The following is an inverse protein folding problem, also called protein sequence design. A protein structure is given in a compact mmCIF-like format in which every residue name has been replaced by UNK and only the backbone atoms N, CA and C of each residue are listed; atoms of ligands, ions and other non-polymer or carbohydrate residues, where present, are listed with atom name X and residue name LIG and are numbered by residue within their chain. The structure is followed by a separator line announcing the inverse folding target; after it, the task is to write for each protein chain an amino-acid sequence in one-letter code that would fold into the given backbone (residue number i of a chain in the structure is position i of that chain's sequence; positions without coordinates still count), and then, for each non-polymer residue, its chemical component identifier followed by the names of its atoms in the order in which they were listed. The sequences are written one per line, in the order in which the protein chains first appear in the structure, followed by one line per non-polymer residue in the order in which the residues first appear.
data_IF_118462860783
#
_entry.id   IF_118462860783
#
_cell.length_a   1.000
_cell.length_b   1.000
_cell.length_c   1.000
_cell.angle_alpha   90.00
_cell.angle_beta   90.00
_cell.angle_gamma   90.00
#
_symmetry.space_group_name_H-M   'P 1'
#
loop_
_entity.id
_entity.type
_entity.pdbx_description
1 polymer ?
#
# COMPACT_ATOMS: atom_id res chain seq x y z
N UNK A 1 -7.55 -2.20 11.67
CA UNK A 1 -6.99 -3.12 12.47
C UNK A 1 -5.28 -3.58 12.21
N UNK A 2 -4.66 -3.58 10.92
CA UNK A 2 -3.51 -4.05 10.68
C UNK A 2 -2.37 -3.04 10.90
N UNK A 3 -3.16 -1.72 11.01
CA UNK A 3 -1.70 -0.12 11.65
C UNK A 3 -1.53 -1.03 13.32
N UNK A 4 -2.58 -0.61 13.96
CA UNK A 4 -2.58 -1.15 15.68
C UNK A 4 -1.93 -2.37 15.35
N UNK A 5 -1.89 -3.07 15.00
CA UNK A 5 -1.00 -4.82 15.26
C UNK A 5 0.46 -4.44 15.07
N UNK A 6 1.06 -3.40 14.29
CA UNK A 6 2.22 -3.22 13.63
C UNK A 6 2.43 -2.13 15.11
N UNK A 7 1.89 -1.18 15.61
CA UNK A 7 1.62 -0.13 16.86
C UNK A 7 2.28 -0.74 17.74
N UNK A 8 1.40 -1.76 17.93
CA UNK A 8 1.59 -3.07 19.08
C UNK A 8 2.67 -3.82 19.39
N UNK A 9 3.56 -3.88 18.03
CA UNK A 9 4.75 -4.99 17.80
C UNK A 9 6.37 -3.57 17.87
N UNK A 10 5.93 -2.06 18.32
CA UNK A 10 6.41 -1.22 18.28
C UNK A 10 7.23 -0.44 17.13
N UNK A 11 6.10 -1.11 15.60
CA UNK A 11 6.49 -0.03 14.54
C UNK A 11 5.94 1.22 14.54
N UNK A 12 6.54 1.94 13.65
CA UNK A 12 5.65 3.33 14.05
C UNK A 12 5.13 3.43 12.33
N UNK A 13 3.85 3.02 12.93
CA UNK A 13 2.59 2.65 11.88
C UNK A 13 1.79 3.91 11.73
N UNK A 14 0.99 4.28 10.65
CA UNK A 14 -0.45 4.97 11.06
C UNK A 14 -1.16 4.12 9.96
N UNK A 15 -2.46 4.88 9.54
CA UNK A 15 -3.14 3.91 8.18
C UNK A 15 -4.50 5.14 7.87
N UNK A 16 -4.57 5.24 6.98
CA UNK A 16 -5.46 6.16 5.99
C UNK A 16 -6.45 5.37 5.52
N UNK A 17 -7.77 5.47 5.83
CA UNK A 17 -9.10 5.14 5.32
C UNK A 17 -10.61 6.25 4.69
N UNK A 18 -11.11 6.00 4.30
CA UNK A 18 -12.41 7.01 3.86
C UNK A 18 -12.77 7.52 4.74
N UNK A 19 -12.74 7.50 5.92
CA UNK A 19 -13.25 7.89 7.26
C UNK A 19 -12.82 8.92 7.76
N UNK A 20 -11.33 8.98 7.47
CA UNK A 20 -10.46 10.51 7.54
C UNK A 20 -10.55 11.37 6.94
N UNK A 21 -10.77 12.60 7.67
CA UNK A 21 -10.74 13.85 7.03
C UNK A 21 -9.83 14.54 6.17
N UNK A 22 -9.90 15.36 5.15
CA UNK A 22 -9.10 15.99 4.47
C UNK A 22 -7.79 16.05 5.72
N UNK A 23 -7.77 17.41 5.88
CA UNK A 23 -6.78 17.78 7.15
C UNK A 23 -6.12 16.50 7.46
N UNK A 24 -6.34 15.58 8.44
CA UNK A 24 -5.65 14.09 9.14
C UNK A 24 -5.21 13.09 7.88
N UNK A 25 -5.26 13.32 6.62
CA UNK A 25 -4.91 12.69 5.59
C UNK A 25 -3.65 13.24 5.16
N UNK A 26 -3.81 14.88 5.14
CA UNK A 26 -2.82 15.46 4.71
C UNK A 26 -1.29 15.64 5.76
N UNK A 27 -2.03 15.83 7.22
CA UNK A 27 -1.18 15.71 7.91
C UNK A 27 -0.31 14.53 8.53
N UNK A 28 -1.00 13.21 8.06
CA UNK A 28 -0.65 12.18 8.17
C UNK A 28 0.39 11.17 6.77
N UNK A 29 0.38 12.20 5.95
CA UNK A 29 1.03 11.91 4.69
C UNK A 29 2.23 12.56 4.97
N UNK A 30 2.70 14.09 5.32
CA UNK A 30 3.08 15.02 5.98
C UNK A 30 4.37 14.38 6.90
N UNK A 31 3.81 13.27 7.87
CA UNK A 31 4.13 12.44 9.27
C UNK A 31 4.74 11.40 8.65
N UNK A 32 4.34 10.82 7.50
CA UNK A 32 5.11 9.34 6.33
C UNK A 32 6.26 10.17 5.72
N UNK A 33 5.83 11.43 5.03
CA UNK A 33 7.14 11.80 3.96
C UNK A 33 8.25 12.38 4.85
N UNK A 34 8.37 12.96 6.42
CA UNK A 34 8.77 13.54 7.29
C UNK A 34 9.98 11.72 7.98
N UNK A 35 9.53 11.19 7.74
CA UNK A 35 9.96 9.64 8.52
C UNK A 35 9.73 9.63 9.98
N UNK A 36 8.71 9.97 10.26
CA UNK A 36 7.70 10.31 11.47
C UNK A 36 7.34 9.09 11.28
N UNK A 37 6.65 8.19 10.79
CA UNK A 37 6.14 7.11 10.36
C UNK A 37 6.70 6.53 9.68
N UNK A 38 7.05 5.02 9.66
CA UNK A 38 7.60 4.48 8.72
C UNK A 38 6.71 3.48 7.91
N UNK A 39 5.45 3.35 8.44
CA UNK A 39 4.72 2.23 7.40
C UNK A 39 3.52 3.05 7.45
N UNK A 40 2.63 3.04 6.42
CA UNK A 40 1.13 3.75 6.22
C UNK A 40 0.99 2.48 5.44
N UNK A 41 -0.53 2.08 6.16
CA UNK A 41 -1.58 1.14 5.61
C UNK A 41 -2.71 1.94 5.19
N UNK A 42 -3.25 1.84 4.18
CA UNK A 42 -4.28 2.30 3.25
C UNK A 42 -5.14 1.88 2.83
N UNK A 43 -6.35 1.64 2.37
CA UNK A 43 -7.54 1.24 1.87
C UNK A 43 -7.76 2.05 0.48
N UNK A 44 -8.23 1.28 -1.03
CA UNK A 44 -8.18 1.37 -2.27
C UNK A 44 -9.19 2.68 -2.43
N UNK A 45 -10.05 3.10 -1.19
CA UNK A 45 -10.89 4.58 -1.76
C UNK A 45 -10.20 5.57 -1.28
N UNK A 46 -8.82 5.46 -0.68
CA UNK A 46 -7.37 6.61 -0.46
C UNK A 46 -6.89 6.53 -1.11
N UNK A 47 -6.10 5.80 -2.16
CA UNK A 47 -5.08 5.28 -3.18
C UNK A 47 -6.00 6.56 -4.17
N UNK A 48 -6.73 6.74 -4.29
CA UNK A 48 -7.49 7.72 -5.52
C UNK A 48 -7.26 9.16 -5.20
N UNK A 49 -6.57 10.20 -5.27
CA UNK A 49 -6.17 11.50 -4.96
C UNK A 49 -5.34 11.88 -4.02
N UNK A 50 -4.06 10.92 -3.48
CA UNK A 50 -3.43 10.79 -2.46
C UNK A 50 -1.92 10.57 -3.30
N UNK A 51 -0.89 11.49 -3.81
CA UNK A 51 -0.06 11.34 -4.54
C UNK A 51 1.30 10.72 -3.66
N UNK A 52 1.23 9.39 -3.00
CA UNK A 52 2.15 8.90 -3.01
C UNK A 52 3.02 8.00 -3.69
N UNK A 53 4.09 8.44 -4.31
CA UNK A 53 5.35 8.03 -4.84
C UNK A 53 6.61 7.99 -4.36
N UNK A 54 7.46 7.12 -4.80
CA UNK A 54 8.49 6.94 -4.69
C UNK A 54 8.91 6.33 -3.59
N UNK A 55 8.12 5.36 -3.29
CA UNK A 55 8.00 4.81 -2.16
C UNK A 55 9.63 3.72 -1.98
N UNK A 56 10.52 3.20 -1.33
CA UNK A 56 11.52 2.43 -0.99
C UNK A 56 10.29 0.96 -1.27
N UNK A 57 9.31 0.43 -1.04
CA UNK A 57 8.47 -0.64 -0.90
C UNK A 57 7.16 0.03 -0.66
N UNK A 58 6.66 -1.22 -1.25
CA UNK A 58 5.19 -1.72 -1.57
C UNK A 58 4.58 -2.90 -0.87
N UNK A 59 3.88 -2.84 -0.23
CA UNK A 59 2.86 -4.83 0.27
C UNK A 59 2.21 -4.62 0.09
N UNK A 60 1.41 -5.16 -1.05
CA UNK A 60 -0.35 -5.56 -1.14
C UNK A 60 -0.64 -6.97 -0.39
N UNK A 61 -1.34 -6.25 0.50
CA UNK A 61 -1.87 -7.55 1.51
C UNK A 61 -2.65 -8.32 1.24
N UNK A 62 -3.54 -7.22 0.22
CA UNK A 62 -4.78 -8.11 0.29
C UNK A 62 -4.98 -7.66 -1.69
N UNK A 63 -4.57 -8.97 -2.65
CA UNK A 63 -5.00 -8.75 -3.59
C UNK A 63 -5.83 -8.24 -4.21
N UNK A 64 -6.33 -7.09 -4.90
CA UNK A 64 -7.04 -6.52 -5.33
C UNK A 64 -8.20 -7.38 -6.24
N UNK A 65 -9.45 -7.32 -6.87
CA UNK A 65 -9.83 -8.33 -8.05
C UNK A 65 -9.70 -7.75 -9.15
N UNK A 66 -8.73 -7.04 -9.31
CA UNK A 66 -8.49 -6.62 -10.61
C UNK A 66 -6.57 -6.56 -11.08
N UNK A 67 -5.99 -7.07 -12.00
CA UNK A 67 -4.26 -7.32 -12.53
C UNK A 67 -4.39 -5.62 -12.18
N UNK A 68 -4.92 -4.82 -12.99
CA UNK A 68 -4.40 -3.69 -13.27
C UNK A 68 -4.12 -2.45 -11.86
N UNK A 69 -4.90 -3.03 -11.36
CA UNK A 69 -4.80 -2.24 -9.75
C UNK A 69 -3.83 -2.72 -9.13
N UNK A 70 -3.58 -4.16 -9.08
CA UNK A 70 -2.30 -4.24 -8.05
C UNK A 70 -0.87 -3.63 -9.39
N UNK A 71 -0.56 -3.11 -10.48
CA UNK A 71 0.82 -2.59 -11.22
C UNK A 71 0.20 -1.44 -10.54
N UNK A 72 -0.46 -0.76 -10.56
CA UNK A 72 -0.86 0.48 -9.97
C UNK A 72 0.04 0.81 -8.45
N UNK A 73 -0.51 -0.35 -7.85
CA UNK A 73 -0.34 -0.16 -6.24
C UNK A 73 1.49 -0.53 -6.17
N UNK A 74 2.16 -1.35 -7.08
CA UNK A 74 3.38 -1.84 -7.43
C UNK A 74 4.44 -0.28 -7.80
N UNK A 75 3.61 0.60 -8.51
CA UNK A 75 4.49 1.27 -9.51
C UNK A 75 4.40 2.43 -8.53
N UNK A 76 3.91 2.82 -7.08
CA UNK A 76 3.98 3.72 -5.97
C UNK A 76 5.51 3.35 -5.66
N UNK A 77 6.18 2.04 -5.92
CA UNK A 77 7.78 2.43 -5.89
C UNK A 77 8.58 2.26 -7.33
N UNK A 78 9.56 1.88 -6.97
CA UNK A 78 10.51 1.79 -8.44
C UNK A 78 10.29 3.03 -9.99
N UNK A 79 9.84 3.90 -9.55
CA UNK A 79 9.73 5.23 -10.60
C UNK A 79 10.99 5.87 -10.82
N UNK A 80 11.62 6.60 -9.85
CA UNK A 80 12.36 7.35 -9.69
C UNK A 80 14.25 6.45 -9.44
N UNK A 81 13.94 5.25 -8.51
CA UNK A 81 14.72 4.72 -8.04
C UNK A 81 14.72 2.90 -7.91
N UNK A 82 15.35 1.78 -7.58
CA UNK A 82 14.81 0.69 -7.70
C UNK A 82 13.82 0.62 -6.42
N UNK A 83 12.95 -0.25 -6.40
CA UNK A 83 12.26 -0.10 -5.64
C UNK A 83 11.68 -1.48 -5.59
N UNK A 84 11.22 -2.03 -4.23
CA UNK A 84 10.93 -3.31 -4.00
C UNK A 84 9.37 -3.73 -3.64
N UNK A 85 8.36 -4.44 -4.58
CA UNK A 85 7.31 -5.03 -3.99
C UNK A 85 6.60 -6.48 -3.80
N UNK A 86 6.43 -6.56 -2.98
CA UNK A 86 5.57 -7.98 -2.55
C UNK A 86 4.34 -8.13 -2.02
N UNK A 87 3.64 -8.95 -2.24
CA UNK A 87 1.94 -9.33 -2.67
C UNK A 87 1.81 -10.45 -1.98
N UNK A 88 0.98 -10.99 -1.17
CA UNK A 88 0.39 -12.37 -0.17
C UNK A 88 -0.70 -12.16 -1.00
N UNK A 89 -0.55 -13.75 -1.64
CA UNK A 89 -1.54 -14.08 -2.47
C UNK A 89 -1.96 -15.45 -1.99
N UNK A 90 -3.67 -15.50 -1.51
CA UNK A 90 -4.17 -17.16 -1.21
C UNK A 90 -4.44 -17.99 -2.22
N UNK A 91 -4.21 -18.71 -2.95
CA UNK A 91 -4.60 -19.86 -3.55
C UNK A 91 -5.70 -20.11 -3.79
N UNK A 92 -7.07 -19.81 -2.50
CA UNK A 92 -8.04 -19.85 -2.46
C UNK A 92 -9.01 -18.84 -2.86
N UNK A 93 -8.68 -17.62 -2.41
CA UNK A 93 -9.57 -16.53 -2.43
C UNK A 93 -8.46 -15.44 -4.34
N UNK A 94 -7.84 -15.76 -4.53
CA UNK A 94 -6.81 -15.22 -5.47
C UNK A 94 -6.63 -15.77 -7.11
N UNK A 95 -7.10 -17.55 -6.83
CA UNK A 95 -7.04 -17.90 -8.48
C UNK A 95 -7.43 -17.68 -9.80
N UNK A 96 -8.12 -16.49 -9.49
CA UNK A 96 -8.40 -15.72 -10.60
C UNK A 96 -7.11 -15.19 -11.68
N UNK A 97 -6.57 -14.59 -10.51
CA UNK A 97 -5.43 -13.59 -11.10
C UNK A 97 -4.24 -14.41 -11.22
N UNK A 98 -4.17 -15.75 -10.78
CA UNK A 98 -3.02 -16.56 -11.28
C UNK A 98 -2.25 -16.57 -12.34
N UNK A 99 -3.58 -16.63 -13.44
CA UNK A 99 -2.41 -16.50 -14.75
C UNK A 99 -1.75 -14.80 -14.90
N UNK A 100 -2.36 -14.05 -14.54
CA UNK A 100 -1.84 -12.51 -14.61
C UNK A 100 -1.26 -12.61 -14.21
N UNK A 101 -0.37 -12.76 -13.02
CA UNK A 101 0.42 -12.68 -12.10
C UNK A 101 1.62 -13.48 -12.78
N UNK A 102 1.58 -14.79 -13.18
CA UNK A 102 2.51 -15.57 -13.40
C UNK A 102 3.07 -15.23 -14.73
N UNK A 103 2.34 -14.63 -15.74
CA UNK A 103 2.82 -13.67 -17.02
C UNK A 103 3.63 -12.68 -16.66
N UNK A 104 3.85 -11.97 -15.76
CA UNK A 104 4.72 -10.45 -15.44
C UNK A 104 5.96 -11.42 -15.52
N UNK A 105 7.20 -10.93 -16.71
CA UNK A 105 8.37 -10.85 -16.42
C UNK A 105 8.94 -9.72 -16.39
#
# INVERSE_FOLDING_TARGET
MLALLLINNGIRASSLNSDHWQEDREKTLYEFRSGNIDVLVVTDVVARGIDICDLDYVMIVDLPGDFTTSIHRVERTGRIKEGEATTIYDPKKDCILANDISNVN
#
